data_IF_705011809320
#
_entry.id   IF_705011809320
#
_cell.length_a   1.000
_cell.length_b   1.000
_cell.length_c   1.000
_cell.angle_alpha   90.00
_cell.angle_beta   90.00
_cell.angle_gamma   90.00
#
_symmetry.space_group_name_H-M   'P 1'
#
loop_
_entity.id
_entity.type
_entity.pdbx_description
1 polymer ?
#
# COMPACT_ATOMS: atom_id res chain seq x y z
N UNK A 1 -17.20 -4.72 -17.56
CA UNK A 1 -16.87 -3.45 -18.21
C UNK A 1 -17.80 -2.48 -18.05
N UNK A 2 -19.05 -2.68 -18.49
CA UNK A 2 -19.91 -1.14 -18.96
C UNK A 2 -20.73 -0.31 -17.73
N UNK A 3 -21.18 -1.32 -16.79
CA UNK A 3 -21.87 -1.55 -15.90
C UNK A 3 -20.55 -0.72 -14.96
N UNK A 4 -19.62 -1.27 -15.03
CA UNK A 4 -18.48 -0.12 -13.94
C UNK A 4 -18.21 1.21 -14.55
N UNK A 5 -18.03 1.77 -15.43
CA UNK A 5 -17.42 2.69 -15.45
C UNK A 5 -18.87 3.46 -15.98
N UNK A 6 -20.11 3.00 -16.53
CA UNK A 6 -21.52 3.87 -16.63
C UNK A 6 -21.75 4.26 -15.35
N UNK A 7 -21.95 2.91 -14.19
CA UNK A 7 -22.54 3.13 -13.11
C UNK A 7 -22.21 3.59 -11.62
N UNK A 8 -21.31 2.73 -11.62
CA UNK A 8 -20.18 2.63 -9.92
C UNK A 8 -19.13 3.58 -10.01
N UNK A 9 -18.25 3.60 -11.49
CA UNK A 9 -17.31 4.92 -10.91
C UNK A 9 -17.93 6.12 -10.46
N UNK A 10 -19.32 6.68 -11.51
CA UNK A 10 -19.80 7.76 -10.85
C UNK A 10 -20.44 7.75 -9.53
N UNK A 11 -20.73 6.83 -9.21
CA UNK A 11 -21.92 6.69 -7.85
C UNK A 11 -20.39 6.84 -6.82
N UNK A 12 -19.38 6.52 -7.35
CA UNK A 12 -18.43 6.68 -5.94
C UNK A 12 -17.50 8.18 -6.01
N UNK A 13 -18.10 8.69 -6.89
CA UNK A 13 -18.14 10.50 -6.83
C UNK A 13 -18.65 11.01 -5.58
N UNK A 14 -19.96 10.30 -5.47
CA UNK A 14 -20.76 10.87 -4.68
C UNK A 14 -20.29 10.72 -3.28
N UNK A 15 -19.52 9.68 -2.80
CA UNK A 15 -18.53 9.71 -1.68
C UNK A 15 -17.86 10.80 -1.34
N UNK A 16 -18.17 10.86 -0.12
CA UNK A 16 -16.99 12.32 0.24
C UNK A 16 -15.61 11.84 0.42
N UNK A 17 -14.76 12.69 -0.10
CA UNK A 17 -13.51 12.85 0.20
C UNK A 17 -12.77 13.10 1.64
N UNK A 18 -12.84 12.32 2.00
CA UNK A 18 -12.35 12.45 3.33
C UNK A 18 -10.73 12.50 3.60
N UNK A 19 -10.14 13.38 3.86
CA UNK A 19 -8.72 13.21 4.80
C UNK A 19 -8.25 12.26 5.89
N UNK A 20 -9.62 12.01 6.45
CA UNK A 20 -9.45 11.32 7.67
C UNK A 20 -8.80 9.81 7.43
N UNK A 21 -8.48 9.40 8.12
CA UNK A 21 -7.99 7.60 8.47
C UNK A 21 -8.88 6.70 7.53
N UNK A 22 -10.05 6.67 7.40
CA UNK A 22 -11.17 6.11 6.80
C UNK A 22 -11.08 6.37 5.32
N UNK A 23 -10.75 6.41 4.42
CA UNK A 23 -11.31 7.18 3.24
C UNK A 23 -12.29 6.26 2.20
N UNK A 24 -13.80 6.39 2.68
CA UNK A 24 -14.82 5.42 1.55
C UNK A 24 -14.48 5.19 0.61
N UNK A 25 -14.54 6.19 0.34
CA UNK A 25 -14.08 6.51 -1.65
C UNK A 25 -13.16 5.70 -2.05
N UNK A 26 -11.96 6.11 -1.16
CA UNK A 26 -10.87 5.48 -1.89
C UNK A 26 -10.73 3.52 -1.53
N UNK A 27 -11.26 3.35 -0.42
CA UNK A 27 -11.22 2.03 -0.04
C UNK A 27 -12.34 1.38 -1.34
N UNK A 28 -13.34 2.10 -1.71
CA UNK A 28 -14.52 1.18 -2.50
C UNK A 28 -13.52 1.30 -4.32
N UNK A 29 -12.93 2.44 -4.56
CA UNK A 29 -12.37 2.49 -5.71
C UNK A 29 -11.21 1.69 -5.68
N UNK A 30 -10.31 1.10 -5.04
CA UNK A 30 -9.39 0.06 -4.08
C UNK A 30 -9.85 -1.06 -4.68
N UNK A 31 -11.59 -1.62 -4.10
CA UNK A 31 -11.54 -2.30 -4.21
C UNK A 31 -12.49 -2.62 -5.59
N UNK A 32 -12.95 -1.85 -6.53
CA UNK A 32 -13.35 -2.09 -7.41
C UNK A 32 -12.19 -2.13 -8.64
N UNK A 33 -11.10 -1.90 -8.57
CA UNK A 33 -10.08 -1.49 -9.39
C UNK A 33 -9.67 -3.29 -9.42
N UNK A 34 -9.68 -3.64 -8.58
CA UNK A 34 -9.44 -5.55 -8.08
C UNK A 34 -10.37 -6.45 -8.42
N UNK A 35 -11.34 -5.64 -8.72
CA UNK A 35 -13.04 -6.82 -8.33
C UNK A 35 -12.84 -7.96 -9.68
N UNK A 36 -12.16 -7.57 -10.39
CA UNK A 36 -11.99 -8.58 -12.44
C UNK A 36 -10.59 -9.07 -12.19
N UNK A 37 -9.78 -8.38 -10.99
CA UNK A 37 -8.67 -9.01 -11.31
C UNK A 37 -7.97 -10.56 -10.87
N UNK A 38 -7.29 -11.49 -11.53
CA UNK A 38 -6.86 -12.28 -10.83
C UNK A 38 -6.27 -12.27 -9.61
N UNK A 39 -6.49 -13.26 -8.72
CA UNK A 39 -6.14 -12.96 -7.13
C UNK A 39 -4.89 -12.40 -6.92
N UNK A 40 -3.76 -12.92 -7.49
CA UNK A 40 -2.04 -12.09 -7.72
C UNK A 40 -2.60 -10.67 -7.88
N UNK A 41 -3.14 -10.65 -8.79
CA UNK A 41 -3.05 -8.56 -9.44
C UNK A 41 -3.55 -7.92 -8.39
N UNK A 42 -5.02 -8.64 -7.47
CA UNK A 42 -5.53 -7.97 -6.21
C UNK A 42 -4.56 -7.50 -5.32
N UNK A 43 -3.87 -8.64 -5.01
CA UNK A 43 -3.05 -8.39 -4.13
C UNK A 43 -1.66 -7.43 -4.12
N UNK A 44 -1.23 -6.89 -5.46
CA UNK A 44 -0.45 -6.23 -5.97
C UNK A 44 -1.10 -5.22 -5.67
N UNK A 45 -2.27 -4.86 -6.50
CA UNK A 45 -3.30 -3.83 -6.72
C UNK A 45 -3.37 -2.82 -5.12
N UNK A 46 -3.65 -3.51 -3.53
CA UNK A 46 -3.35 -2.82 -2.83
C UNK A 46 -1.70 -2.73 -2.48
N UNK A 47 -1.24 -3.07 -2.61
CA UNK A 47 0.46 -2.79 -2.32
C UNK A 47 0.68 -1.36 -2.87
N UNK A 48 0.52 -1.69 -4.28
CA UNK A 48 1.38 -0.71 -5.25
C UNK A 48 0.81 0.57 -4.81
N UNK A 49 1.65 1.56 -5.11
CA UNK A 49 1.31 3.21 -4.58
C UNK A 49 0.57 3.73 -6.72
N UNK A 50 1.25 3.64 -7.72
CA UNK A 50 1.51 3.81 -9.32
C UNK A 50 0.54 2.19 -9.61
N UNK A 51 -0.53 2.80 -10.70
CA UNK A 51 -0.67 1.87 -11.81
C UNK A 51 -0.17 1.86 -12.43
N UNK A 52 -0.37 0.90 -13.16
CA UNK A 52 0.88 1.26 -15.17
C UNK A 52 0.70 1.91 -15.92
N UNK A 53 -0.64 2.81 -15.68
CA UNK A 53 -1.15 4.06 -16.73
C UNK A 53 -0.35 5.05 -15.95
N UNK A 54 -0.76 5.27 -14.76
CA UNK A 54 -0.16 6.13 -13.83
C UNK A 54 1.47 6.26 -14.23
N UNK A 55 2.07 5.27 -14.15
CA UNK A 55 3.97 4.91 -14.51
C UNK A 55 3.84 5.65 -15.51
N UNK A 56 3.12 5.00 -16.63
CA UNK A 56 3.53 5.34 -18.73
C UNK A 56 3.49 7.26 -18.13
N UNK A 57 1.82 7.34 -17.71
CA UNK A 57 2.59 8.78 -17.57
C UNK A 57 3.22 9.64 -17.15
N UNK A 58 3.57 9.34 -15.95
CA UNK A 58 4.33 9.92 -15.27
C UNK A 58 6.12 9.83 -15.74
N UNK A 59 6.45 8.54 -16.29
CA UNK A 59 7.61 8.97 -16.59
C UNK A 59 8.20 9.26 -17.65
N UNK A 60 9.62 10.18 -18.20
CA UNK A 60 9.96 10.68 -19.18
C UNK A 60 10.00 9.75 -20.33
N UNK A 61 10.68 8.24 -20.14
CA UNK A 61 10.81 7.83 -20.84
C UNK A 61 10.12 5.87 -20.65
N UNK A 62 9.37 6.23 -20.22
CA UNK A 62 8.63 4.81 -20.18
C UNK A 62 8.53 3.63 -20.99
N UNK A 63 8.84 2.49 -20.51
CA UNK A 63 9.51 1.35 -21.25
C UNK A 63 8.35 1.03 -21.11
N UNK A 64 7.21 0.63 -22.30
CA UNK A 64 5.84 0.12 -22.13
C UNK A 64 5.98 -1.02 -21.98
N UNK A 65 6.73 -1.86 -22.54
CA UNK A 65 6.72 -3.23 -22.38
C UNK A 65 6.87 -4.08 -21.15
N UNK A 66 7.85 -3.37 -20.57
CA UNK A 66 8.14 -3.21 -18.81
C UNK A 66 6.66 -2.78 -18.35
N UNK A 67 6.37 -1.68 -18.35
CA UNK A 67 4.89 -1.80 -17.80
C UNK A 67 3.31 -2.45 -18.21
N UNK A 68 3.76 -3.23 -18.83
CA UNK A 68 2.52 -4.33 -19.07
C UNK A 68 2.47 -5.19 -17.71
N UNK A 69 1.47 -5.27 -16.79
CA UNK A 69 0.97 -6.14 -15.65
C UNK A 69 1.44 -7.17 -15.25
N UNK A 70 2.22 -8.18 -16.50
CA UNK A 70 2.40 -9.13 -16.05
C UNK A 70 3.93 -9.34 -15.75
N UNK A 71 4.35 -8.40 -16.52
CA UNK A 71 6.12 -7.92 -16.44
C UNK A 71 6.10 -6.97 -15.30
N UNK A 72 5.51 -5.96 -15.00
CA UNK A 72 5.53 -5.17 -13.61
C UNK A 72 5.57 -5.88 -12.56
N UNK A 73 4.41 -7.15 -12.52
CA UNK A 73 3.62 -7.29 -11.25
C UNK A 73 4.12 -8.82 -11.28
N UNK A 74 5.18 -9.28 -12.00
CA UNK A 74 5.66 -10.73 -12.44
C UNK A 74 6.30 -11.17 -11.25
N UNK A 75 7.16 -10.65 -10.59
CA UNK A 75 7.66 -10.87 -8.70
C UNK A 75 6.64 -11.51 -8.34
N UNK A 76 5.33 -10.25 -7.87
CA UNK A 76 3.99 -10.97 -6.98
C UNK A 76 3.09 -12.17 -7.76
N UNK A 77 2.94 -12.26 -9.35
CA UNK A 77 2.42 -13.30 -9.23
C UNK A 77 3.10 -14.84 -9.32
N UNK A 78 4.95 -14.42 -9.64
CA UNK A 78 5.57 -15.60 -9.28
C UNK A 78 5.44 -16.09 -7.88
N UNK A 79 5.56 -15.30 -6.61
CA UNK A 79 5.59 -16.01 -5.54
C UNK A 79 3.94 -16.31 -5.16
N UNK A 80 2.92 -15.73 -5.69
CA UNK A 80 1.36 -16.34 -5.47
C UNK A 80 1.37 -17.65 -6.04
N UNK A 81 2.07 -17.89 -7.41
CA UNK A 81 1.39 -19.00 -7.83
C UNK A 81 2.53 -20.14 -7.46
N UNK A 82 3.84 -20.12 -7.65
CA UNK A 82 4.49 -20.63 -7.03
C UNK A 82 4.96 -21.56 -5.30
N UNK A 83 3.76 -20.57 -4.32
CA UNK A 83 3.59 -21.14 -3.02
C UNK A 83 3.05 -22.12 -2.82
N UNK A 84 4.05 -23.33 -2.82
CA UNK A 84 3.54 -25.07 -2.31
C UNK A 84 2.30 -25.04 -1.51
N UNK A 85 2.13 -24.07 -0.50
CA UNK A 85 1.69 -24.65 0.67
C UNK A 85 0.15 -24.30 0.83
N UNK A 86 -0.92 -24.01 -0.43
CA UNK A 86 -2.10 -23.76 0.18
C UNK A 86 -2.89 -23.65 -1.03
N UNK A 87 -4.41 -24.47 -0.83
CA UNK A 87 -5.30 -24.17 -2.00
C UNK A 87 -6.23 -23.26 -2.36
N UNK A 88 -5.64 -22.42 -0.97
CA UNK A 88 -6.76 -20.77 -0.74
C UNK A 88 -6.07 -19.63 -1.19
N UNK A 89 -6.21 -19.28 -2.05
CA UNK A 89 -5.78 -17.81 -2.76
C UNK A 89 -5.65 -16.23 -1.61
N UNK A 90 -6.40 -16.74 -0.47
CA UNK A 90 -6.27 -16.31 0.89
C UNK A 90 -4.56 -16.19 1.53
N UNK A 91 -4.46 -17.61 1.63
CA UNK A 91 -2.92 -18.06 2.40
C UNK A 91 -1.95 -17.59 1.15
N UNK A 92 -2.38 -17.94 0.25
CA UNK A 92 -1.10 -17.19 -0.77
C UNK A 92 -1.09 -15.57 -1.03
N UNK A 93 -2.21 -14.92 -0.63
CA UNK A 93 -2.09 -13.70 -0.30
C UNK A 93 -1.42 -13.25 1.00
N UNK A 94 -1.57 -14.05 2.05
CA UNK A 94 -0.67 -13.84 3.11
C UNK A 94 0.64 -14.14 3.05
N UNK A 95 0.96 -14.71 1.94
CA UNK A 95 2.35 -15.21 1.68
C UNK A 95 3.33 -13.61 1.81
N UNK A 96 2.41 -13.12 0.00
CA UNK A 96 3.21 -12.30 -0.77
C UNK A 96 3.30 -11.24 0.15
N UNK A 97 1.80 -11.13 0.88
CA UNK A 97 1.99 -9.69 1.97
C UNK A 97 3.26 -9.61 2.95
N UNK A 98 3.67 -11.28 3.67
CA UNK A 98 4.67 -11.40 4.61
C UNK A 98 5.75 -11.12 3.77
N UNK A 99 6.32 -11.44 2.03
CA UNK A 99 7.63 -11.90 1.62
C UNK A 99 7.66 -10.12 1.08
N UNK A 100 6.60 -9.23 1.09
CA UNK A 100 6.97 -8.24 0.01
C UNK A 100 6.80 -6.61 1.03
N UNK A 101 5.61 -6.93 1.57
CA UNK A 101 5.40 -5.68 2.92
C UNK A 101 5.79 -5.64 4.02
N UNK A 102 5.76 -6.93 4.40
CA UNK A 102 6.34 -6.98 6.10
C UNK A 102 7.58 -7.07 5.95
N UNK A 103 8.85 -7.48 5.21
CA UNK A 103 9.77 -7.97 4.85
C UNK A 103 10.75 -6.72 4.71
N UNK A 104 10.03 -6.62 3.40
CA UNK A 104 10.59 -5.32 2.83
C UNK A 104 10.29 -4.02 3.25
N UNK A 105 9.01 -3.56 3.54
CA UNK A 105 8.74 -2.36 4.54
C UNK A 105 8.80 -2.34 5.82
N UNK A 106 8.21 -3.04 6.44
CA UNK A 106 7.65 -3.03 7.91
C UNK A 106 9.15 -3.20 8.74
N UNK A 107 9.47 -4.50 8.70
CA UNK A 107 10.51 -4.91 8.98
C UNK A 107 11.70 -3.73 9.11
N UNK A 108 12.13 -3.72 8.09
CA UNK A 108 13.27 -2.57 7.70
C UNK A 108 13.41 -1.40 8.37
N UNK A 109 12.30 -0.71 8.09
CA UNK A 109 11.39 0.20 9.02
C UNK A 109 11.31 0.47 10.36
N UNK A 110 11.18 -0.67 10.82
CA UNK A 110 11.16 -1.17 12.15
C UNK A 110 12.78 -0.94 12.48
N UNK A 111 13.03 -1.81 12.13
CA UNK A 111 14.69 -1.78 12.67
C UNK A 111 15.37 -0.99 12.26
N UNK A 112 15.31 -0.42 11.50
CA UNK A 112 16.58 0.77 11.10
C UNK A 112 16.11 2.22 11.72
N UNK A 113 14.60 2.28 11.86
CA UNK A 113 14.30 3.38 12.84
C UNK A 113 14.74 2.97 14.35
N UNK A 114 14.65 2.04 14.85
CA UNK A 114 14.88 1.68 16.82
C UNK A 114 16.46 1.74 16.90
N UNK A 115 17.46 0.77 15.55
CA UNK A 115 18.34 0.68 15.58
C UNK A 115 19.53 2.20 15.60
N UNK A 116 18.65 3.18 15.15
CA UNK A 116 19.03 4.76 14.94
C UNK A 116 19.33 4.97 16.42
N UNK A 117 18.29 4.61 17.09
CA UNK A 117 18.44 4.75 18.80
C UNK A 117 19.18 3.86 19.53
N UNK A 118 20.00 2.83 19.14
CA UNK A 118 20.03 1.83 19.46
C UNK A 118 19.45 1.12 20.31
N UNK A 119 18.12 0.87 20.03
CA UNK A 119 16.78 -0.09 20.46
C UNK A 119 17.01 -0.97 19.61
N UNK A 120 17.14 -2.60 20.73
CA UNK A 120 16.95 -3.43 19.62
C UNK A 120 15.51 -4.17 20.27
N UNK A 121 14.45 -4.29 18.81
CA UNK A 121 13.28 -4.78 18.60
C UNK A 121 13.10 -6.17 18.37
N UNK A 122 12.18 -7.10 19.31
CA UNK A 122 12.40 -8.57 18.83
C UNK A 122 10.82 -8.85 19.06
N UNK A 123 10.38 -8.96 17.81
CA UNK A 123 8.85 -9.13 17.67
C UNK A 123 8.32 -10.84 17.97
N UNK A 124 7.72 -11.21 19.03
CA UNK A 124 7.16 -12.65 19.15
C UNK A 124 6.76 -13.36 18.35
N UNK A 125 5.60 -12.40 17.64
CA UNK A 125 4.96 -13.28 16.66
C UNK A 125 5.65 -13.24 15.31
N UNK A 126 7.04 -13.12 15.74
CA UNK A 126 7.91 -13.39 13.98
C UNK A 126 8.80 -14.68 14.44
N UNK A 127 8.49 -15.07 15.73
CA UNK A 127 9.54 -16.23 16.25
C UNK A 127 9.56 -17.13 15.00
N UNK A 128 10.44 -18.02 14.65
CA UNK A 128 10.69 -19.03 13.45
C UNK A 128 9.37 -20.14 14.00
N UNK A 129 9.52 -20.78 15.13
CA UNK A 129 8.69 -22.00 15.71
C UNK A 129 7.24 -21.38 15.21
N UNK A 130 6.60 -20.42 16.11
CA UNK A 130 5.63 -20.33 15.80
C UNK A 130 4.80 -19.32 14.76
N UNK A 131 5.61 -19.19 13.58
CA UNK A 131 5.01 -18.51 12.77
C UNK A 131 4.71 -19.78 11.69
N UNK A 132 5.81 -20.72 12.01
CA UNK A 132 5.50 -21.64 10.87
C UNK A 132 4.62 -22.53 11.18
N UNK A 133 4.16 -22.74 12.85
CA UNK A 133 3.13 -22.98 13.44
C UNK A 133 1.42 -22.46 12.47
N UNK A 134 1.59 -21.27 12.74
CA UNK A 134 0.70 -20.46 12.47
C UNK A 134 0.49 -20.31 11.04
N UNK A 135 1.21 -20.43 10.45
CA UNK A 135 1.74 -20.37 8.87
C UNK A 135 0.49 -22.16 8.40
N UNK A 136 0.78 -23.18 9.23
CA UNK A 136 0.48 -24.33 8.35
C UNK A 136 -1.31 -23.88 9.56
N UNK A 137 -1.93 -23.57 10.16
CA UNK A 137 -2.91 -23.25 10.52
C UNK A 137 -4.38 -23.07 9.18
N UNK A 138 -5.23 -23.82 9.59
CA UNK A 138 -6.09 -23.84 8.34
C UNK A 138 -6.81 -22.02 8.52
N UNK A 139 -7.58 -21.31 7.12
CA UNK A 139 -7.48 -20.36 7.33
C UNK A 139 -8.74 -19.81 8.23
N UNK A 140 -9.85 -20.93 8.73
CA UNK A 140 -11.11 -20.47 9.29
C UNK A 140 -10.57 -20.63 10.52
N UNK A 141 -9.00 -20.84 10.90
CA UNK A 141 -8.53 -20.30 12.37
C UNK A 141 -8.35 -18.88 12.86
N UNK A 142 -7.72 -18.15 11.24
CA UNK A 142 -7.23 -16.84 11.05
C UNK A 142 -7.68 -15.77 10.83
N UNK A 143 -9.08 -16.23 10.04
CA UNK A 143 -10.54 -15.76 9.89
C UNK A 143 -11.54 -16.44 9.91
N UNK A 144 -12.27 -16.18 10.84
CA UNK A 144 -13.92 -16.74 10.85
C UNK A 144 -15.47 -15.84 10.24
N UNK A 145 -15.78 -15.97 9.36
CA UNK A 145 -16.35 -14.87 8.85
C UNK A 145 -16.09 -13.92 8.53
N UNK A 146 -16.26 -12.77 9.28
CA UNK A 146 -15.76 -11.04 9.25
C UNK A 146 -14.80 -10.88 10.52
N UNK A 147 -14.45 -12.39 11.17
CA UNK A 147 -14.32 -11.93 12.36
C UNK A 147 -12.42 -12.72 12.26
N UNK A 148 -11.41 -11.53 12.05
CA UNK A 148 -10.61 -11.59 12.05
C UNK A 148 -9.32 -11.57 13.24
N UNK A 149 -8.33 -12.57 13.07
CA UNK A 149 -7.65 -12.93 14.86
C UNK A 149 -8.35 -13.37 15.27
N UNK A 150 -9.24 -14.32 14.55
CA UNK A 150 -10.13 -15.26 15.58
C UNK A 150 -9.45 -16.43 16.77
N UNK A 151 -8.39 -17.26 16.57
CA UNK A 151 -7.73 -17.84 16.95
C UNK A 151 -7.37 -17.17 18.35
N UNK A 152 -6.59 -16.49 17.87
CA UNK A 152 -5.52 -15.23 18.69
C UNK A 152 -6.47 -14.90 19.74
N UNK A 153 -7.61 -13.68 18.92
CA UNK A 153 -8.44 -13.21 20.37
C UNK A 153 -9.34 -14.51 21.14
N UNK A 154 -9.50 -15.98 20.83
CA UNK A 154 -9.95 -16.91 21.33
C UNK A 154 -9.14 -17.62 22.61
N UNK A 155 -7.54 -17.52 21.83
CA UNK A 155 -6.62 -18.04 22.79
C UNK A 155 -6.59 -16.97 24.41
N UNK A 156 -6.32 -15.73 24.13
CA UNK A 156 -6.93 -14.54 25.38
C UNK A 156 -8.50 -14.34 25.42
N UNK A 157 -9.06 -15.06 25.69
CA UNK A 157 -10.38 -14.56 25.94
C UNK A 157 -10.45 -14.41 27.29
N UNK A 158 -9.49 -15.28 28.36
CA UNK A 158 -9.45 -15.27 29.92
C UNK A 158 -8.25 -14.34 30.00
N UNK A 159 -7.59 -13.51 29.66
CA UNK A 159 -6.27 -13.00 29.92
C UNK A 159 -6.48 -11.78 29.15
N UNK A 160 -7.08 -11.42 28.12
CA UNK A 160 -7.33 -9.90 27.99
C UNK A 160 -8.76 -8.94 28.09
N UNK A 161 -8.70 -8.03 28.31
CA UNK A 161 -10.41 -7.50 28.97
C UNK A 161 -10.99 -7.40 27.57
N UNK A 162 -12.17 -7.56 27.24
CA UNK A 162 -13.25 -7.52 26.64
C UNK A 162 -13.47 -6.67 25.43
N UNK A 163 -12.89 -5.48 26.18
CA UNK A 163 -12.81 -3.95 25.53
C UNK A 163 -11.76 -4.03 24.88
N UNK A 164 -10.55 -4.92 24.90
CA UNK A 164 -8.89 -5.04 24.08
C UNK A 164 -9.46 -5.83 23.11
N UNK A 165 -9.99 -6.98 23.86
CA UNK A 165 -10.81 -8.05 22.48
C UNK A 165 -11.29 -8.16 21.10
N UNK A 166 -12.24 -6.86 21.60
CA UNK A 166 -13.58 -6.59 21.05
C UNK A 166 -13.30 -5.16 20.11
N UNK A 167 -12.05 -4.37 19.96
CA UNK A 167 -12.03 -3.11 19.53
C UNK A 167 -11.80 -3.45 18.40
N UNK A 168 -12.43 -2.20 17.66
CA UNK A 168 -12.63 -2.10 16.14
C UNK A 168 -10.34 -1.77 16.12
N UNK A 169 -10.36 -2.39 14.88
CA UNK A 169 -9.17 -2.12 14.18
C UNK A 169 -8.47 -0.80 14.27
N UNK A 170 -7.92 -0.29 14.83
CA UNK A 170 -7.15 1.10 13.76
C UNK A 170 -5.51 0.79 13.52
N UNK A 171 -5.34 1.25 12.32
CA UNK A 171 -4.22 1.38 12.10
C UNK A 171 -3.48 2.36 12.34
N UNK A 172 -1.69 2.37 12.55
CA UNK A 172 -0.99 3.61 12.28
C UNK A 172 -0.87 4.31 11.28
N UNK A 173 -2.05 5.02 10.77
CA UNK A 173 -2.15 5.85 9.92
C UNK A 173 -1.42 7.51 10.31
N UNK A 174 -0.83 8.10 10.06
CA UNK A 174 -0.35 9.29 9.79
C UNK A 174 -0.57 9.76 8.99
N UNK A 175 -1.62 11.79 9.57
CA UNK A 175 -1.99 12.14 8.49
C UNK A 175 -1.67 12.58 6.85
N UNK A 176 -0.76 11.40 6.34
CA UNK A 176 0.10 12.05 5.41
C UNK A 176 -0.89 13.07 4.07
N UNK A 177 -2.17 12.88 3.81
CA UNK A 177 -2.95 13.63 3.45
C UNK A 177 -2.97 14.76 3.81
N UNK A 178 -3.19 15.25 4.74
CA UNK A 178 -2.91 16.63 5.67
C UNK A 178 -1.66 16.94 5.35
N UNK A 179 -0.52 16.70 5.80
CA UNK A 179 0.90 17.15 5.62
C UNK A 179 1.26 17.36 3.91
N UNK A 180 1.11 16.90 3.00
CA UNK A 180 1.20 16.99 1.40
C UNK A 180 0.17 18.33 1.39
N UNK A 181 -0.71 18.35 2.13
CA UNK A 181 -1.53 19.70 1.61
C UNK A 181 -1.25 20.67 2.18
N UNK A 182 -0.60 20.81 3.47
CA UNK A 182 -0.41 21.91 4.62
C UNK A 182 1.34 21.47 4.54
N UNK A 183 1.50 21.33 5.79
CA UNK A 183 3.24 21.90 6.05
C UNK A 183 4.13 21.33 5.25
N UNK A 184 4.17 19.98 4.79
CA UNK A 184 4.68 19.39 3.66
C UNK A 184 4.56 20.33 2.11
N UNK A 185 3.69 20.97 1.75
CA UNK A 185 3.49 21.44 0.94
C UNK A 185 4.76 22.10 -0.05
N UNK A 186 5.29 23.26 0.61
CA UNK A 186 6.35 23.95 0.02
C UNK A 186 7.36 22.79 0.19
N UNK A 187 8.12 22.01 0.69
CA UNK A 187 9.07 20.44 0.46
C UNK A 187 8.78 19.94 -0.75
N UNK A 188 7.19 19.47 -0.98
CA UNK A 188 6.82 19.31 -2.37
C UNK A 188 7.23 19.98 -3.42
N UNK A 189 6.63 21.43 -3.37
CA UNK A 189 6.66 22.63 -4.46
C UNK A 189 8.52 22.22 -4.67
N UNK A 190 8.84 22.37 -4.14
CA UNK A 190 10.63 22.45 -3.81
C UNK A 190 11.18 21.52 -4.63
N UNK A 191 11.19 20.14 -4.70
CA UNK A 191 11.62 19.31 -4.95
C UNK A 191 11.04 18.51 -6.40
N UNK A 192 9.81 19.05 -6.42
CA UNK A 192 8.97 18.94 -7.52
C UNK A 192 9.34 19.64 -8.75
N UNK A 193 9.97 20.75 -8.12
CA UNK A 193 9.92 22.01 -9.07
C UNK A 193 10.52 21.40 -10.55
N UNK A 194 10.17 22.30 -11.94
CA UNK A 194 10.23 21.87 -12.87
C UNK A 194 11.74 21.78 -13.93
N UNK A 195 12.50 22.54 -13.34
CA UNK A 195 13.41 23.20 -13.77
C UNK A 195 14.15 21.50 -13.11
N UNK A 196 14.11 20.93 -11.69
CA UNK A 196 14.61 20.07 -11.05
C UNK A 196 14.60 18.69 -11.86
N UNK A 197 13.10 18.52 -11.65
CA UNK A 197 12.50 17.40 -12.84
C UNK A 197 13.07 17.32 -14.14
N UNK A 198 13.42 18.28 -14.89
CA UNK A 198 13.78 18.11 -16.08
C UNK A 198 15.40 17.84 -16.43
N UNK A 199 16.05 18.35 -15.11
CA UNK A 199 17.09 17.79 -15.24
C UNK A 199 17.75 16.60 -14.82
N UNK A 200 16.83 16.04 -13.91
CA UNK A 200 16.99 14.69 -13.50
C UNK A 200 16.24 13.67 -14.68
N UNK A 201 15.61 14.13 -15.47
CA UNK A 201 15.30 13.34 -16.93
C UNK A 201 14.14 12.01 -16.40
N UNK A 202 13.81 11.74 -15.44
CA UNK A 202 13.00 10.91 -15.08
C UNK A 202 11.70 10.81 -15.02
N UNK A 203 10.80 12.07 -14.70
CA UNK A 203 9.76 12.57 -15.20
C UNK A 203 9.56 13.57 -15.71
N UNK A 204 8.11 13.44 -15.99
CA UNK A 204 7.70 14.52 -16.89
C UNK A 204 7.10 15.60 -16.15
N UNK A 205 7.69 17.05 -15.72
CA UNK A 205 7.26 17.80 -15.00
C UNK A 205 5.75 18.04 -14.66
N UNK A 206 5.04 17.79 -15.98
CA UNK A 206 3.51 18.06 -16.40
C UNK A 206 2.54 17.40 -15.37
N UNK A 207 3.00 15.97 -15.54
CA UNK A 207 2.38 14.51 -15.22
C UNK A 207 2.41 15.01 -13.53
N UNK A 208 3.39 15.07 -12.94
CA UNK A 208 3.95 15.47 -11.26
C UNK A 208 3.07 16.66 -10.72
N UNK A 209 2.81 17.90 -12.08
CA UNK A 209 2.27 18.70 -11.73
C UNK A 209 0.98 18.34 -11.29
N UNK A 210 0.05 17.48 -12.55
CA UNK A 210 -1.46 17.50 -12.27
C UNK A 210 -1.62 16.48 -11.03
N UNK A 211 -0.47 15.68 -10.37
CA UNK A 211 -0.93 14.82 -9.15
C UNK A 211 -1.07 15.76 -8.31
N UNK A 212 0.02 17.30 -8.15
CA UNK A 212 0.17 17.58 -6.46
C UNK A 212 -1.08 18.64 -6.78
N UNK A 213 -1.58 18.91 -8.31
CA UNK A 213 -2.73 19.62 -8.15
C UNK A 213 -4.08 18.83 -7.73
N UNK A 214 -4.11 18.04 -8.35
CA UNK A 214 -5.60 17.04 -8.33
C UNK A 214 -5.42 16.65 -6.73
N UNK A 215 -4.40 16.33 -5.92
CA UNK A 215 -4.07 15.97 -4.62
C UNK A 215 -4.55 17.42 -3.74
N UNK A 216 -4.52 18.52 -3.84
CA UNK A 216 -3.99 19.83 -3.32
C UNK A 216 -5.61 20.07 -3.23
N UNK A 217 -6.05 20.37 -4.03
CA UNK A 217 -7.73 20.60 -4.67
C UNK A 217 -8.81 19.71 -3.99
N UNK A 218 -8.23 18.28 -3.39
CA UNK A 218 -9.56 17.95 -2.97
C UNK A 218 -9.88 16.93 -4.30
N UNK A 219 -9.47 17.33 -5.48
CA UNK A 219 -10.40 16.10 -6.44
C UNK A 219 -10.00 14.72 -6.06
N UNK A 220 -8.72 14.32 -5.74
CA UNK A 220 -8.58 13.04 -5.81
C UNK A 220 -7.47 12.89 -4.37
N UNK A 221 -7.20 11.63 -3.60
CA UNK A 221 -6.93 11.14 -2.58
C UNK A 221 -5.26 10.43 -3.06
N UNK A 222 -4.52 11.79 -3.66
CA UNK A 222 -3.22 10.83 -4.03
C UNK A 222 -2.03 10.89 -3.69
N UNK A 223 -2.25 10.58 -2.31
CA UNK A 223 -1.07 10.59 -0.70
C UNK A 223 -0.21 9.24 -0.62
N UNK A 224 -0.13 8.15 -0.91
CA UNK A 224 0.52 7.04 -1.48
C UNK A 224 1.07 7.33 -2.95
N UNK A 225 0.94 7.47 -4.39
CA UNK A 225 2.07 8.26 -4.93
C UNK A 225 2.39 9.49 -4.56
N UNK A 226 2.22 10.71 -3.94
CA UNK A 226 3.35 11.71 -3.77
C UNK A 226 4.17 11.63 -2.66
N UNK A 227 3.80 10.87 -1.73
CA UNK A 227 4.27 10.20 -0.41
C UNK A 227 5.59 9.38 -1.35
N UNK A 228 5.23 8.65 -2.12
CA UNK A 228 6.49 7.65 -2.68
C UNK A 228 7.60 8.46 -3.59
N UNK A 229 6.67 9.84 -3.98
CA UNK A 229 7.47 10.56 -5.10
C UNK A 229 8.37 11.20 -4.06
N UNK A 230 8.33 11.76 -3.16
CA UNK A 230 8.70 12.36 -2.38
C UNK A 230 9.69 12.06 -1.69
N UNK A 231 9.57 10.66 -1.44
CA UNK A 231 10.40 9.43 -0.55
C UNK A 231 11.76 9.40 -1.52
N UNK A 232 11.53 9.19 -2.89
CA UNK A 232 12.55 8.91 -4.00
C UNK A 232 13.01 10.67 -4.41
N UNK A 233 12.64 11.67 -4.31
CA UNK A 233 13.27 13.17 -4.58
C UNK A 233 14.22 13.48 -3.86
N UNK A 234 13.71 13.32 -1.85
CA UNK A 234 14.66 12.69 -0.87
C UNK A 234 15.95 12.25 -1.32
N UNK A 235 15.88 11.02 -1.30
CA UNK A 235 17.19 9.84 -1.41
C UNK A 235 17.90 10.37 -2.46
N UNK A 236 16.88 10.81 -3.82
CA UNK A 236 18.14 11.59 -4.59
C UNK A 236 18.68 12.50 -4.46
N UNK A 237 18.41 13.24 -3.73
CA UNK A 237 18.92 14.84 -3.40
C UNK A 237 19.81 14.46 -2.31
N UNK A 238 19.89 13.39 -1.38
CA UNK A 238 20.86 12.88 -0.23
C UNK A 238 22.43 12.29 -1.06
N UNK A 239 22.12 12.00 -2.34
CA UNK A 239 23.32 11.27 -3.44
C UNK A 239 23.25 12.35 -4.20
N UNK A 240 23.10 13.44 -4.14
CA UNK A 240 23.27 14.81 -5.32
C UNK A 240 23.17 14.54 -6.64
N UNK A 241 21.54 14.30 -6.69
CA UNK A 241 21.24 14.20 -7.71
C UNK A 241 19.89 14.90 -7.69
#
# INVERSE_FOLDING_TARGET
GILRRGVIEPLTRLLPASAGYINPRLAVETFLRGAHAPAWERVQTLLTSFTPEMQAELLARPDHDFLRRENLFAPTREQFEHWPAGPSPLARAFHVYARQFMLDDILVKVDRCSMLHSLEVRAPFLDKDFAEYVARLAIRHKLHGFQRKYLLKKAFTDVLPPEILHRNKRGFQIPVAAWLRGRMRPLMEELFAPERLRAQGLFRPEAVRSLVDAHCSGKADLRKPLWTLLVLQLWLRARGM
#
